data_IF_250870659972
#
_entry.id   IF_250870659972
#
_cell.length_a   1.000
_cell.length_b   1.000
_cell.length_c   1.000
_cell.angle_alpha   90.00
_cell.angle_beta   90.00
_cell.angle_gamma   90.00
#
_symmetry.space_group_name_H-M   'P 1'
#
loop_
_entity.id
_entity.type
_entity.pdbx_description
1 polymer ?
#
# COMPACT_ATOMS: atom_id res chain seq x y z
N UNK A 1 10.08 -6.72 7.69
CA UNK A 1 9.06 -7.00 8.37
C UNK A 1 8.58 -8.41 8.87
N UNK A 2 7.81 -8.48 9.69
CA UNK A 2 7.52 -9.63 10.38
C UNK A 2 6.42 -9.93 9.32
N UNK A 3 6.24 -11.13 9.50
CA UNK A 3 4.76 -11.70 8.65
C UNK A 3 3.78 -11.30 9.11
N UNK A 4 3.52 -10.58 10.58
CA UNK A 4 2.36 -10.53 11.19
C UNK A 4 2.03 -8.57 11.64
N UNK A 5 2.84 -8.08 10.72
CA UNK A 5 3.24 -6.85 11.23
C UNK A 5 1.49 -6.27 11.51
N UNK A 6 1.34 -5.42 12.58
CA UNK A 6 0.17 -5.17 12.67
C UNK A 6 -0.19 -4.21 11.80
N UNK A 7 -1.85 -3.30 11.99
CA UNK A 7 -2.19 -2.56 10.99
C UNK A 7 -1.36 -1.47 10.83
N UNK A 8 -1.32 -1.03 12.22
CA UNK A 8 -0.74 0.32 12.89
C UNK A 8 0.90 0.12 12.44
N UNK A 9 1.90 -1.01 12.41
CA UNK A 9 3.47 -1.00 11.85
C UNK A 9 3.24 -0.87 10.01
N UNK A 10 2.56 -1.12 9.86
CA UNK A 10 2.15 -0.94 8.34
C UNK A 10 1.75 0.53 8.05
N UNK A 11 0.60 0.74 8.99
CA UNK A 11 0.73 2.37 8.29
C UNK A 11 1.65 3.31 8.55
N UNK A 12 2.52 2.99 9.78
CA UNK A 12 3.59 3.80 10.08
C UNK A 12 5.09 3.61 8.88
N UNK A 13 4.69 2.24 8.37
CA UNK A 13 5.93 1.79 7.37
C UNK A 13 5.55 2.70 6.39
N UNK A 14 4.26 2.71 5.41
CA UNK A 14 4.15 3.80 4.42
C UNK A 14 4.28 5.23 4.68
N UNK A 15 3.87 5.67 5.67
CA UNK A 15 3.97 6.73 6.59
C UNK A 15 6.04 7.17 6.43
N UNK A 16 6.50 7.00 6.49
CA UNK A 16 7.81 6.39 6.79
C UNK A 16 8.62 6.46 5.00
N UNK A 17 7.77 6.91 4.01
CA UNK A 17 7.91 6.75 2.54
C UNK A 17 7.76 7.22 2.16
N UNK A 18 6.68 8.17 2.81
CA UNK A 18 5.85 9.40 2.21
C UNK A 18 4.89 8.64 1.96
N UNK A 19 3.97 7.85 2.14
CA UNK A 19 2.78 7.10 1.30
C UNK A 19 1.62 7.25 2.38
N UNK A 20 0.81 7.71 2.19
CA UNK A 20 -0.71 8.27 3.26
C UNK A 20 -1.74 6.77 3.12
N UNK A 21 -1.43 6.35 4.29
CA UNK A 21 -2.44 5.34 4.49
C UNK A 21 -3.67 5.66 5.63
N UNK A 22 -4.79 5.55 5.00
CA UNK A 22 -6.28 6.00 5.61
C UNK A 22 -6.79 4.59 6.13
N UNK A 23 -6.56 3.36 5.69
CA UNK A 23 -6.96 2.04 6.25
C UNK A 23 -6.67 1.06 5.60
N UNK A 24 -6.49 -0.09 6.65
CA UNK A 24 -5.60 -1.19 6.53
C UNK A 24 -6.29 -2.36 7.01
N UNK A 25 -7.06 -3.14 5.92
CA UNK A 25 -7.53 -4.29 6.78
C UNK A 25 -7.20 -6.06 5.78
N UNK A 26 -7.34 -6.84 7.11
CA UNK A 26 -6.14 -8.36 6.44
C UNK A 26 -7.72 -9.22 5.86
N UNK A 27 -7.53 -9.87 5.23
CA UNK A 27 -8.67 -10.65 4.94
C UNK A 27 -7.43 -12.08 4.22
N UNK A 28 -7.40 -12.70 5.63
CA UNK A 28 -6.83 -14.37 4.91
C UNK A 28 -4.93 -13.99 4.21
N UNK A 29 -4.64 -14.17 3.33
CA UNK A 29 -3.38 -14.04 2.90
C UNK A 29 -3.31 -12.53 2.14
N UNK A 30 -4.51 -11.87 2.20
CA UNK A 30 -4.49 -10.55 1.51
C UNK A 30 -4.61 -9.06 2.43
N UNK A 31 -4.31 -8.22 2.07
CA UNK A 31 -4.31 -7.16 2.65
C UNK A 31 -4.92 -5.72 1.66
N UNK A 32 -5.91 -5.45 2.05
CA UNK A 32 -6.76 -4.31 1.81
C UNK A 32 -5.89 -2.95 2.22
N UNK A 33 -5.76 -1.98 1.34
CA UNK A 33 -5.18 -0.86 1.83
C UNK A 33 -5.91 0.36 1.38
N UNK A 34 -5.81 1.35 1.79
CA UNK A 34 -6.42 2.56 1.33
C UNK A 34 -5.34 3.87 1.90
N UNK A 35 -4.69 3.71 -0.08
CA UNK A 35 -3.83 4.99 -0.40
C UNK A 35 -4.24 6.05 -0.93
N UNK A 36 -4.03 7.18 -0.70
CA UNK A 36 -4.61 8.91 -0.82
C UNK A 36 -6.00 8.10 -1.02
N UNK A 37 -6.95 7.83 -0.72
CA UNK A 37 -8.46 7.59 -1.15
C UNK A 37 -8.75 6.17 -1.49
N UNK A 38 -7.47 5.89 -2.27
CA UNK A 38 -7.78 4.46 -3.28
C UNK A 38 -7.76 3.13 -2.44
N UNK A 39 -8.79 2.30 -3.11
CA UNK A 39 -8.29 0.61 -2.51
C UNK A 39 -6.85 0.02 -3.11
N UNK A 40 -6.24 -0.08 -2.67
CA UNK A 40 -4.89 -1.48 -3.15
C UNK A 40 -4.95 -2.45 -2.20
N UNK A 41 -5.06 -3.75 -2.93
CA UNK A 41 -4.71 -5.02 -2.57
C UNK A 41 -3.28 -5.40 -2.85
N UNK A 42 -2.89 -6.02 -1.85
CA UNK A 42 -1.57 -6.16 -1.73
C UNK A 42 -1.43 -8.04 -1.07
N UNK A 43 -0.57 -8.83 -1.76
CA UNK A 43 -0.56 -10.07 -1.03
C UNK A 43 0.33 -9.80 0.33
N UNK A 44 -0.33 -10.73 1.27
CA UNK A 44 0.46 -10.91 2.60
C UNK A 44 2.02 -11.78 2.66
N UNK A 45 2.01 -12.98 1.39
CA UNK A 45 3.51 -13.20 1.37
C UNK A 45 4.35 -13.01 0.95
N UNK A 46 4.12 -11.70 0.60
CA UNK A 46 5.26 -10.54 0.00
C UNK A 46 6.15 -9.76 0.82
N UNK A 47 7.19 -9.85 0.21
CA UNK A 47 8.52 -8.77 1.53
C UNK A 47 7.73 -7.29 1.60
N UNK A 48 8.19 -6.76 2.46
CA UNK A 48 7.89 -5.20 2.82
C UNK A 48 8.19 -4.69 1.46
N UNK A 49 9.54 -4.93 0.84
CA UNK A 49 10.20 -3.87 -0.55
C UNK A 49 9.24 -4.54 -1.56
N UNK A 50 8.66 -5.25 -1.90
CA UNK A 50 7.84 -5.90 -3.09
C UNK A 50 6.88 -5.22 -2.66
N UNK A 51 6.14 -5.14 -1.61
CA UNK A 51 4.99 -4.25 -1.32
C UNK A 51 5.27 -2.64 -1.10
N UNK A 52 6.51 -2.05 -1.14
CA UNK A 52 6.56 -0.78 -1.53
C UNK A 52 6.66 -0.52 -2.64
N UNK A 53 7.28 -1.23 -3.94
CA UNK A 53 7.49 -1.24 -5.16
C UNK A 53 5.75 -1.47 -5.65
N UNK A 54 4.89 -2.06 -5.80
CA UNK A 54 3.69 -2.01 -6.07
C UNK A 54 3.19 -1.29 -5.58
N UNK A 55 3.00 -0.55 -4.25
CA UNK A 55 2.03 0.69 -3.79
C UNK A 55 2.99 1.94 -4.81
N UNK A 56 4.57 2.19 -5.08
CA UNK A 56 5.16 2.80 -5.87
C UNK A 56 4.13 3.07 -7.54
N UNK A 57 4.28 1.60 -8.30
CA UNK A 57 4.04 1.47 -9.28
C UNK A 57 2.32 1.73 -9.06
N UNK A 58 1.83 1.74 -8.64
CA UNK A 58 -0.09 1.92 -8.12
C UNK A 58 0.03 3.66 -8.10
N UNK A 59 1.06 4.12 -7.30
CA UNK A 59 0.85 5.76 -7.19
C UNK A 59 1.21 6.51 -8.98
N UNK A 60 2.41 5.63 -9.13
CA UNK A 60 3.02 6.17 -10.37
C UNK A 60 2.08 6.32 -12.03
N UNK A 61 1.31 5.08 -11.92
CA UNK A 61 0.11 4.75 -12.46
C UNK A 61 -1.00 5.90 -12.69
N UNK A 62 -0.94 6.71 -11.63
CA UNK A 62 -1.90 7.52 -10.87
C UNK A 62 -1.64 9.16 -11.47
N UNK A 63 -0.30 8.80 -11.61
CA UNK A 63 0.47 10.37 -11.61
C UNK A 63 0.51 10.44 -13.16
N UNK A 64 0.12 9.47 -13.78
CA UNK A 64 0.36 9.63 -15.64
C UNK A 64 -0.76 9.95 -16.02
N UNK A 65 -1.98 10.03 -15.28
CA UNK A 65 -3.25 10.19 -15.76
C UNK A 65 -3.39 11.83 -15.66
N UNK A 66 -2.06 12.64 -16.25
CA UNK A 66 -2.33 13.93 -17.09
C UNK A 66 -2.60 13.44 -18.61
N UNK A 67 -3.68 13.26 -19.09
CA UNK A 67 -3.99 13.38 -20.42
C UNK A 67 -5.40 13.60 -20.68
N UNK A 68 -5.67 15.01 -20.68
CA UNK A 68 -7.01 15.99 -21.61
C UNK A 68 -8.29 15.37 -21.14
N UNK A 69 -9.16 16.51 -20.70
CA UNK A 69 -9.92 17.39 -21.48
C UNK A 69 -11.31 16.27 -22.39
#
# INVERSE_FOLDING_TARGET
MSRYASNQDVVRFFAAHGIEVTHVRREGELRHLRIHGRPLTLPMPAPAEECLRIVREFLARDSGKSFKA
#
